data_IF_456989555469
#
_entry.id   IF_456989555469
#
_cell.length_a   1.000
_cell.length_b   1.000
_cell.length_c   1.000
_cell.angle_alpha   90.00
_cell.angle_beta   90.00
_cell.angle_gamma   90.00
#
_symmetry.space_group_name_H-M   'P 1'
#
loop_
_entity.id
_entity.type
_entity.pdbx_description
1 polymer ?
#
# COMPACT_ATOMS: atom_id res chain seq x y z
N UNK A 1 -7.94 21.94 -0.51
CA UNK A 1 -7.91 20.92 -0.35
C UNK A 1 -7.23 19.27 -0.64
N UNK A 2 -6.80 18.78 0.64
CA UNK A 2 -6.25 17.25 1.05
C UNK A 2 -6.42 16.63 -0.22
N UNK A 3 -5.49 16.39 -0.78
CA UNK A 3 -5.03 15.97 -2.53
C UNK A 3 -6.05 14.40 -2.25
N UNK A 4 -6.48 13.97 -2.62
CA UNK A 4 -7.30 12.45 -2.63
C UNK A 4 -7.29 11.66 -4.02
N UNK A 5 -6.73 10.65 -3.59
CA UNK A 5 -6.34 9.68 -4.94
C UNK A 5 -7.44 8.34 -5.07
N UNK A 6 -8.60 8.46 -5.62
CA UNK A 6 -9.78 7.65 -5.85
C UNK A 6 -9.48 5.96 -6.17
N UNK A 7 -8.50 6.18 -7.44
CA UNK A 7 -7.35 5.03 -7.39
C UNK A 7 -6.13 4.95 -6.88
N UNK A 8 -5.92 3.46 -6.09
CA UNK A 8 -4.88 3.25 -5.29
C UNK A 8 -4.32 1.44 -5.80
N UNK A 9 -2.86 1.63 -5.88
CA UNK A 9 -2.13 0.15 -6.13
C UNK A 9 -1.62 -0.14 -5.27
N UNK A 10 -1.77 -0.91 -4.00
CA UNK A 10 -0.87 -2.02 -3.36
C UNK A 10 -0.19 -2.85 -4.45
N UNK A 11 1.05 -2.78 -4.04
CA UNK A 11 2.11 -3.45 -4.77
C UNK A 11 2.88 -4.21 -3.91
N UNK A 12 3.42 -5.49 -4.05
CA UNK A 12 3.72 -6.31 -3.51
C UNK A 12 5.33 -6.54 -4.28
N UNK A 13 6.52 -6.72 -4.02
CA UNK A 13 7.55 -7.20 -5.09
C UNK A 13 8.19 -8.50 -4.20
N UNK A 14 8.38 -9.45 -4.79
CA UNK A 14 9.47 -9.95 -4.46
C UNK A 14 10.96 -9.73 -4.90
N UNK A 15 12.15 -9.78 -3.67
CA UNK A 15 13.21 -9.22 -3.98
C UNK A 15 14.75 -10.26 -3.95
N UNK A 16 15.01 -10.44 -4.51
CA UNK A 16 16.27 -11.22 -4.41
C UNK A 16 16.75 -11.25 -3.19
N UNK A 17 17.51 -12.10 -2.59
CA UNK A 17 17.71 -12.15 -1.24
C UNK A 17 19.15 -11.43 -0.94
N UNK A 18 18.98 -10.93 -0.11
CA UNK A 18 19.57 -10.02 0.34
C UNK A 18 19.95 -8.61 0.00
N UNK A 19 18.85 -8.24 -1.17
CA UNK A 19 18.71 -6.99 -2.39
C UNK A 19 17.77 -6.09 -1.53
N UNK A 20 17.25 -6.18 -0.95
CA UNK A 20 16.13 -5.37 -0.34
C UNK A 20 16.29 -4.05 0.27
N UNK A 21 17.52 -3.94 0.49
CA UNK A 21 17.86 -2.71 1.43
C UNK A 21 18.46 -1.21 -0.11
N UNK A 22 18.77 -2.45 -0.89
CA UNK A 22 19.66 -1.79 -1.99
C UNK A 22 18.70 -1.37 -3.04
N UNK A 23 17.47 -2.52 -3.10
CA UNK A 23 16.69 -2.07 -3.62
C UNK A 23 15.55 -0.43 -3.29
N UNK A 24 15.20 -0.62 -1.96
CA UNK A 24 14.57 0.73 -1.37
C UNK A 24 15.54 1.87 -1.57
N UNK A 25 16.43 1.74 -1.55
CA UNK A 25 17.22 2.62 -1.98
C UNK A 25 17.16 3.25 -3.13
N UNK A 26 17.53 2.41 -3.94
CA UNK A 26 17.57 3.10 -5.26
C UNK A 26 15.90 3.54 -6.06
N UNK A 27 14.98 2.68 -5.31
CA UNK A 27 13.23 2.77 -5.47
C UNK A 27 13.25 4.23 -5.51
N UNK A 28 13.78 4.85 -4.16
CA UNK A 28 13.22 5.53 -3.43
C UNK A 28 14.02 6.99 -3.68
N UNK A 29 15.50 6.78 -4.27
CA UNK A 29 16.08 7.49 -5.34
C UNK A 29 15.42 7.99 -6.86
N UNK A 30 15.06 7.46 -7.34
CA UNK A 30 14.36 7.89 -8.43
C UNK A 30 13.05 7.83 -8.46
N UNK A 31 12.12 6.53 -8.04
CA UNK A 31 10.44 6.67 -8.47
C UNK A 31 9.20 7.56 -7.41
N UNK A 32 9.82 7.96 -6.60
CA UNK A 32 8.70 8.96 -5.86
C UNK A 32 8.46 10.08 -6.38
N UNK A 33 9.57 10.89 -6.82
CA UNK A 33 9.16 12.29 -8.02
C UNK A 33 8.92 11.79 -9.00
N UNK A 34 9.17 11.04 -9.61
CA UNK A 34 9.14 10.63 -10.76
C UNK A 34 7.71 10.39 -11.14
N UNK A 35 7.11 9.91 -10.33
CA UNK A 35 5.68 9.47 -10.39
C UNK A 35 4.40 11.06 -9.99
N UNK A 36 5.57 11.84 -8.86
CA UNK A 36 4.85 12.96 -8.51
C UNK A 36 4.56 13.63 -9.58
N UNK A 37 5.82 14.68 -10.91
CA UNK A 37 5.41 14.46 -11.83
C UNK A 37 4.61 14.38 -12.66
N UNK A 38 4.59 13.22 -12.82
CA UNK A 38 3.55 12.68 -13.56
C UNK A 38 2.12 12.78 -13.08
N UNK A 39 1.70 13.27 -12.12
CA UNK A 39 0.19 13.50 -11.62
C UNK A 39 -0.11 12.21 -10.87
N UNK A 40 0.56 11.50 -10.62
CA UNK A 40 0.70 9.82 -9.55
C UNK A 40 1.18 10.35 -8.12
N UNK A 41 1.37 9.83 -7.26
CA UNK A 41 1.87 9.66 -5.74
C UNK A 41 2.08 8.07 -5.50
N UNK A 42 3.82 8.10 -4.87
CA UNK A 42 3.87 7.13 -3.95
C UNK A 42 3.41 7.68 -2.65
N UNK A 43 2.44 7.13 -1.83
CA UNK A 43 1.55 7.08 -0.97
C UNK A 43 2.64 6.51 0.33
N UNK A 44 3.10 5.91 -0.18
CA UNK A 44 4.48 4.96 1.11
C UNK A 44 4.89 3.90 0.21
N UNK A 45 6.69 3.29 1.20
CA UNK A 45 7.02 2.21 0.30
C UNK A 45 7.54 1.70 1.65
N UNK A 46 7.78 0.09 1.67
CA UNK A 46 7.80 -0.21 2.84
C UNK A 46 8.27 -1.45 2.82
N UNK A 47 9.77 -2.10 3.83
CA UNK A 47 9.75 -3.08 3.87
C UNK A 47 9.06 -4.43 4.77
N UNK A 48 8.58 -5.53 4.21
CA UNK A 48 7.97 -6.49 4.96
C UNK A 48 8.80 -7.06 6.22
N UNK A 49 7.60 -7.04 7.09
CA UNK A 49 8.64 -7.72 8.61
C UNK A 49 8.88 -9.18 8.89
N UNK A 50 7.99 -9.71 8.35
CA UNK A 50 8.50 -10.82 8.26
C UNK A 50 8.82 -11.99 7.48
N UNK A 51 9.03 -11.22 5.91
CA UNK A 51 9.44 -11.44 4.45
C UNK A 51 11.10 -10.65 4.24
N UNK A 52 12.15 -11.00 4.37
CA UNK A 52 13.20 -10.30 4.44
C UNK A 52 13.30 -10.17 2.74
N UNK A 53 12.89 -10.37 1.78
CA UNK A 53 12.87 -10.36 0.47
C UNK A 53 11.61 -9.29 -0.16
N UNK A 54 10.76 -9.61 0.31
CA UNK A 54 9.23 -8.34 0.76
C UNK A 54 9.66 -7.09 0.48
N UNK A 55 8.75 -6.35 -0.94
CA UNK A 55 8.62 -5.00 -0.73
C UNK A 55 7.50 -4.25 -0.69
N UNK A 56 7.11 -3.50 0.04
CA UNK A 56 5.86 -3.14 -0.65
C UNK A 56 5.47 -1.64 -1.01
N UNK A 57 4.66 -1.20 -1.75
CA UNK A 57 4.34 0.23 -2.14
C UNK A 57 3.04 0.26 -2.30
N UNK A 58 2.33 1.84 -1.79
CA UNK A 58 0.92 2.23 -2.35
C UNK A 58 1.47 3.87 -3.50
N UNK A 59 0.62 3.16 -4.57
CA UNK A 59 0.47 4.97 -5.24
C UNK A 59 -1.01 4.74 -5.62
N UNK A 60 -1.36 6.31 -5.35
CA UNK A 60 -2.38 6.62 -5.73
C UNK A 60 -2.47 7.64 -7.49
N UNK A 61 -3.81 7.31 -8.31
CA UNK A 61 -3.93 8.23 -9.18
C UNK A 61 -5.04 9.06 -8.89
N UNK A 62 -4.98 9.90 -9.64
CA UNK A 62 -6.31 11.06 -9.34
C UNK A 62 -7.49 10.88 -9.99
N UNK A 63 -7.41 9.66 -11.14
CA UNK A 63 -8.54 9.31 -11.55
C UNK A 63 -8.34 7.84 -12.83
N UNK A 64 -9.28 6.99 -13.03
CA UNK A 64 -8.74 5.80 -13.30
C UNK A 64 -8.02 6.02 -15.08
N UNK A 65 -8.28 7.07 -15.45
CA UNK A 65 -7.66 7.71 -16.87
C UNK A 65 -6.46 7.84 -16.64
N UNK A 66 -6.05 8.84 -15.53
CA UNK A 66 -4.92 9.40 -15.26
C UNK A 66 -3.52 8.09 -14.67
N UNK A 67 -4.65 6.98 -14.31
CA UNK A 67 -3.49 5.60 -13.93
C UNK A 67 -2.77 5.34 -15.64
N UNK A 68 -3.91 5.23 -16.65
CA UNK A 68 -3.18 4.78 -17.51
C UNK A 68 -1.85 5.64 -18.08
N UNK A 69 -2.21 7.32 -18.51
CA UNK A 69 -1.70 8.31 -18.56
C UNK A 69 -0.32 8.13 -17.94
N UNK A 70 -0.51 8.31 -16.49
CA UNK A 70 1.60 8.37 -15.56
C UNK A 70 1.61 7.02 -15.52
N UNK A 71 1.47 5.93 -15.65
CA UNK A 71 2.21 4.75 -15.91
C UNK A 71 2.37 4.91 -17.38
N UNK A 72 1.81 4.97 -18.44
CA UNK A 72 2.75 4.81 -19.77
C UNK A 72 3.71 6.17 -19.90
N UNK A 73 3.58 7.33 -19.28
CA UNK A 73 4.89 8.02 -19.16
C UNK A 73 5.76 7.41 -18.20
N UNK A 74 5.74 6.91 -17.40
CA UNK A 74 6.65 6.79 -16.72
C UNK A 74 7.61 5.18 -17.09
N UNK A 75 6.42 4.52 -17.69
CA UNK A 75 7.19 2.89 -17.92
C UNK A 75 7.61 2.88 -19.11
N UNK A 76 6.85 4.04 -20.16
CA UNK A 76 7.53 4.16 -21.63
C UNK A 76 8.89 5.20 -21.21
N UNK A 77 8.97 6.29 -20.57
CA UNK A 77 9.59 7.19 -20.26
C UNK A 77 11.19 7.03 -20.40
N UNK A 78 12.17 7.74 -19.94
CA UNK A 78 13.76 8.04 -19.66
C UNK A 78 14.27 7.49 -18.18
N UNK A 79 13.55 7.63 -17.55
CA UNK A 79 13.64 7.54 -15.73
C UNK A 79 13.47 5.74 -15.62
N UNK A 80 12.46 5.31 -16.13
CA UNK A 80 12.11 3.95 -16.33
C UNK A 80 13.29 3.11 -17.21
N UNK A 81 13.52 3.91 -18.30
CA UNK A 81 13.99 3.12 -19.74
C UNK A 81 15.66 2.98 -19.27
N UNK A 82 16.28 4.12 -18.29
CA UNK A 82 17.86 3.85 -18.07
C UNK A 82 17.97 3.11 -16.53
N UNK A 83 16.94 3.46 -15.94
CA UNK A 83 17.13 2.32 -14.55
C UNK A 83 16.09 0.77 -14.24
N UNK A 84 15.70 0.69 -15.32
CA UNK A 84 15.33 -0.88 -15.38
C UNK A 84 15.98 -2.21 -15.04
N UNK A 85 17.40 -1.76 -15.96
CA UNK A 85 17.87 -3.18 -15.81
C UNK A 85 18.37 -3.07 -14.79
N UNK A 86 18.77 -2.48 -13.65
CA UNK A 86 19.11 -2.04 -11.79
C UNK A 86 18.26 -2.52 -11.26
N UNK A 87 16.57 -1.89 -11.81
CA UNK A 87 15.52 -2.48 -10.75
C UNK A 87 15.32 -3.76 -10.85
N UNK A 88 14.70 -4.25 -11.78
CA UNK A 88 14.58 -5.85 -12.49
C UNK A 88 15.45 -6.94 -11.98
N UNK A 89 17.08 -6.96 -12.18
CA UNK A 89 17.98 -7.51 -11.94
C UNK A 89 17.62 -7.51 -10.13
N UNK A 90 17.20 -7.24 -9.40
CA UNK A 90 16.77 -7.09 -8.17
C UNK A 90 15.43 -7.57 -7.86
N UNK A 91 14.53 -8.27 -8.70
CA UNK A 91 13.19 -8.48 -8.27
C UNK A 91 13.45 -9.66 -9.11
N UNK A 92 12.34 -10.61 -8.25
CA UNK A 92 11.84 -12.11 -8.34
C UNK A 92 10.32 -12.47 -9.32
N UNK A 93 9.86 -11.30 -8.76
CA UNK A 93 8.26 -10.91 -8.99
C UNK A 93 8.01 -9.72 -8.67
N UNK A 94 7.05 -8.89 -9.57
CA UNK A 94 6.34 -7.59 -9.40
C UNK A 94 4.93 -7.34 -9.54
N UNK A 95 3.78 -8.73 -10.07
CA UNK A 95 3.02 -8.70 -10.40
C UNK A 95 1.56 -8.74 -9.90
N UNK A 96 2.28 -9.24 -8.42
CA UNK A 96 1.11 -9.14 -6.98
C UNK A 96 0.53 -7.92 -6.72
N UNK A 97 -0.55 -7.35 -7.59
CA UNK A 97 -0.65 -5.78 -7.73
C UNK A 97 -1.97 -5.97 -7.14
N UNK A 98 -2.92 -5.63 -6.16
CA UNK A 98 -3.61 -5.34 -6.21
C UNK A 98 -4.55 -3.73 -6.45
N UNK A 99 -5.76 -3.76 -6.93
CA UNK A 99 -6.38 -2.49 -7.67
C UNK A 99 -7.60 -1.65 -7.13
N UNK A 100 -7.07 -0.73 -6.44
CA UNK A 100 -8.18 -0.40 -5.17
C UNK A 100 -8.25 1.13 -5.02
N UNK A 101 -9.89 1.67 -4.29
CA UNK A 101 -10.56 2.47 -4.48
C UNK A 101 -10.57 2.66 -2.54
N UNK A 102 -10.78 3.93 -2.34
CA UNK A 102 -11.34 4.08 -1.08
C UNK A 102 -12.97 3.70 -0.81
N UNK A 103 -13.31 3.03 0.49
CA UNK A 103 -14.77 2.46 0.59
C UNK A 103 -15.42 4.23 0.42
N UNK A 104 -15.06 4.90 1.22
CA UNK A 104 -16.11 6.19 0.98
C UNK A 104 -14.74 7.15 0.91
N UNK A 105 -14.69 8.76 1.18
CA UNK A 105 -13.78 9.67 1.01
C UNK A 105 -13.21 9.92 1.83
N UNK A 106 -13.78 9.40 3.38
CA UNK A 106 -13.97 9.44 4.47
C UNK A 106 -12.50 8.63 4.82
N UNK A 107 -12.76 7.07 4.17
CA UNK A 107 -11.43 6.33 4.31
C UNK A 107 -10.33 6.56 3.80
N UNK A 108 -9.99 7.72 3.03
CA UNK A 108 -8.83 7.82 2.33
C UNK A 108 -7.76 7.53 2.75
N UNK A 109 -6.51 7.29 1.89
CA UNK A 109 -5.22 7.14 2.34
C UNK A 109 -4.41 8.99 2.43
N UNK A 110 -4.62 9.12 3.57
CA UNK A 110 -3.71 10.44 4.26
C UNK A 110 -2.46 10.88 3.37
N UNK A 111 -2.62 12.09 3.01
CA UNK A 111 -1.39 12.58 1.88
C UNK A 111 -0.94 13.70 3.01
N UNK A 112 0.61 13.13 3.45
CA UNK A 112 1.49 14.17 3.40
C UNK A 112 1.85 15.52 3.08
N UNK A 113 2.18 16.54 3.49
CA UNK A 113 2.69 17.92 2.10
C UNK A 113 3.69 17.04 1.45
N UNK A 114 3.88 18.41 0.64
CA UNK A 114 5.10 18.05 -0.14
C UNK A 114 6.59 18.58 -0.12
N UNK A 115 6.43 19.33 1.16
CA UNK A 115 7.60 20.01 2.31
C UNK A 115 7.33 19.34 3.65
N UNK A 116 8.18 17.89 3.36
CA UNK A 116 8.50 17.46 4.96
C UNK A 116 9.27 17.94 5.54
N UNK A 117 9.07 18.52 6.79
CA UNK A 117 9.75 19.49 7.49
C UNK A 117 10.65 18.79 8.38
N UNK A 118 11.14 17.41 8.43
CA UNK A 118 11.69 16.93 9.14
C UNK A 118 12.79 15.94 7.98
N UNK A 119 14.05 16.29 8.57
CA UNK A 119 15.49 15.26 7.99
C UNK A 119 15.70 14.53 8.80
N UNK A 120 14.10 13.56 9.44
CA UNK A 120 14.33 12.48 9.99
C UNK A 120 13.72 11.22 9.31
N UNK A 121 13.97 10.03 9.80
CA UNK A 121 13.67 8.81 9.17
C UNK A 121 12.26 8.26 9.52
N UNK A 122 11.24 7.77 8.69
CA UNK A 122 9.75 7.91 8.63
C UNK A 122 9.77 6.87 9.88
N UNK A 123 8.87 7.06 10.69
CA UNK A 123 8.73 6.26 11.79
C UNK A 123 7.27 5.51 11.57
N UNK A 124 7.32 4.54 13.06
CA UNK A 124 5.90 3.58 12.98
C UNK A 124 6.24 2.69 12.32
N UNK A 125 4.86 1.83 12.10
CA UNK A 125 4.48 0.35 11.61
C UNK A 125 3.67 0.72 10.82
N UNK A 126 3.36 0.27 9.65
CA UNK A 126 1.94 -0.10 9.05
C UNK A 126 1.86 -1.19 8.66
N UNK A 127 0.29 -1.56 9.13
CA UNK A 127 -0.13 -2.93 9.30
C UNK A 127 -1.44 -2.80 8.18
N UNK A 128 -1.45 -4.18 7.39
CA UNK A 128 -2.54 -4.26 6.24
C UNK A 128 -3.22 -5.67 6.85
N UNK A 129 -4.27 -5.43 6.75
CA UNK A 129 -5.07 -6.37 6.83
C UNK A 129 -6.01 -6.74 5.68
N UNK A 130 -5.55 -7.57 5.06
CA UNK A 130 -6.26 -7.94 3.55
C UNK A 130 -7.43 -8.86 3.33
N UNK A 131 -8.71 -8.61 3.44
CA UNK A 131 -9.64 -10.22 3.21
C UNK A 131 -9.91 -10.07 1.97
N UNK A 132 -9.66 -11.78 1.76
CA UNK A 132 -10.28 -11.62 0.59
C UNK A 132 -11.38 -11.97 0.37
N UNK A 133 -12.72 -11.07 -0.08
CA UNK A 133 -14.29 -11.09 -0.04
C UNK A 133 -14.99 -12.43 -0.54
N UNK A 134 -15.82 -13.23 0.47
CA UNK A 134 -16.73 -14.40 -0.45
C UNK A 134 -18.28 -13.50 -0.20
N UNK A 135 -18.46 -12.68 0.22
CA UNK A 135 -19.36 -11.82 0.09
C UNK A 135 -19.33 -10.31 -0.17
N UNK A 136 -20.52 -9.56 -0.31
CA UNK A 136 -20.47 -8.26 -0.79
C UNK A 136 -19.41 -7.43 0.28
N UNK A 137 -19.14 -6.45 -0.21
CA UNK A 137 -17.54 -5.76 0.06
C UNK A 137 -18.35 -4.60 0.98
N UNK A 138 -19.29 -4.10 0.84
CA UNK A 138 -19.98 -3.09 1.61
C UNK A 138 -20.70 -3.87 2.87
N UNK A 139 -21.02 -5.16 2.81
CA UNK A 139 -21.88 -5.71 3.80
C UNK A 139 -20.40 -6.08 4.60
N UNK A 140 -19.65 -6.69 4.55
CA UNK A 140 -18.84 -7.15 5.04
C UNK A 140 -17.32 -6.01 6.16
N UNK A 141 -17.36 -4.85 5.23
CA UNK A 141 -17.54 -3.48 5.78
C UNK A 141 -18.20 -3.18 7.17
N UNK A 142 -19.35 -3.16 6.28
CA UNK A 142 -20.21 -2.72 8.06
C UNK A 142 -20.22 -3.66 9.30
N UNK A 143 -19.61 -5.41 9.00
CA UNK A 143 -19.96 -6.09 10.21
C UNK A 143 -18.10 -6.12 10.49
N UNK A 144 -17.72 -5.36 9.62
CA UNK A 144 -15.46 -5.44 10.37
C UNK A 144 -15.71 -3.89 11.34
N UNK A 145 -16.67 -3.31 11.37
CA UNK A 145 -16.68 -1.63 11.84
C UNK A 145 -15.90 -1.33 13.46
N UNK A 146 -17.37 -2.76 13.76
CA UNK A 146 -17.16 -2.88 15.50
C UNK A 146 -15.81 -3.22 15.53
N UNK A 147 -14.96 -4.28 14.63
CA UNK A 147 -13.66 -5.03 15.05
C UNK A 147 -12.66 -3.66 14.67
N UNK A 148 -12.58 -3.09 13.96
CA UNK A 148 -11.84 -1.99 13.67
C UNK A 148 -11.40 -1.21 14.67
N UNK A 149 -12.76 -1.01 15.56
CA UNK A 149 -12.89 -0.28 16.52
C UNK A 149 -11.94 -0.49 17.96
N UNK A 150 -12.23 -1.99 17.91
CA UNK A 150 -11.04 -2.86 18.77
C UNK A 150 -9.42 -2.36 18.56
N UNK A 151 -9.41 -2.38 17.23
CA UNK A 151 -8.19 -2.18 16.83
C UNK A 151 -7.31 -0.59 16.86
N UNK A 152 -8.40 -0.04 16.58
CA UNK A 152 -7.85 1.28 17.50
C UNK A 152 -7.78 1.68 18.94
N UNK A 153 -8.28 0.74 19.85
CA UNK A 153 -8.30 0.74 21.46
C UNK A 153 -7.02 0.11 21.58
N UNK A 154 -6.11 -0.43 20.57
CA UNK A 154 -4.82 -0.95 20.98
C UNK A 154 -3.94 0.23 20.50
N UNK A 155 -4.26 1.70 20.33
CA UNK A 155 -3.03 2.33 19.78
C UNK A 155 -3.30 2.63 18.73
N UNK A 156 -3.55 1.62 18.23
CA UNK A 156 -3.50 1.90 16.57
C UNK A 156 -4.46 3.42 15.66
N UNK A 157 -3.96 3.71 15.23
CA UNK A 157 -4.89 4.93 14.02
C UNK A 157 -5.01 4.01 12.57
N UNK A 158 -6.40 4.39 12.15
CA UNK A 158 -6.86 4.45 10.71
C UNK A 158 -5.78 5.18 9.85
N UNK A 159 -5.28 4.55 8.82
CA UNK A 159 -4.82 4.62 7.70
C UNK A 159 -5.58 4.86 6.47
N UNK A 160 -6.63 3.30 6.40
CA UNK A 160 -7.60 4.19 5.20
C UNK A 160 -8.25 2.11 5.49
N UNK A 161 -9.40 2.45 4.55
CA UNK A 161 -10.56 1.36 4.27
C UNK A 161 -10.17 1.18 2.71
N UNK A 162 -9.78 0.31 2.48
CA UNK A 162 -10.02 0.39 0.60
C UNK A 162 -10.83 -0.96 0.29
N UNK A 163 -11.17 -0.73 -0.67
CA UNK A 163 -12.14 -1.95 -1.42
C UNK A 163 -11.31 -2.20 -3.04
N UNK A 164 -11.62 -3.69 -3.31
CA UNK A 164 -11.26 -3.70 -4.78
C UNK A 164 -12.21 -2.12 -5.80
N UNK A 165 -10.87 -2.21 -6.64
CA UNK A 165 -11.45 -0.99 -7.94
C UNK A 165 -12.35 -1.95 -8.64
N UNK A 166 -13.60 -1.78 -9.29
CA UNK A 166 -14.46 -2.74 -10.30
C UNK A 166 -13.70 -2.27 -11.10
N UNK A 167 -13.13 -2.28 -12.20
CA UNK A 167 -12.69 -1.85 -13.16
C UNK A 167 -11.56 -2.41 -14.06
N UNK A 168 -11.76 -2.97 -15.34
CA UNK A 168 -11.15 -3.87 -16.24
C UNK A 168 -9.53 -3.17 -16.24
N UNK A 169 -8.35 -3.79 -16.30
CA UNK A 169 -6.50 -3.63 -15.74
C UNK A 169 -7.09 -2.32 -17.33
N UNK A 170 -6.40 -1.30 -17.19
CA UNK A 170 -6.16 -0.57 -18.26
C UNK A 170 -4.71 0.37 -18.46
N UNK A 171 -3.98 -0.89 -17.94
CA UNK A 171 -2.73 -0.80 -18.66
C UNK A 171 -2.30 -2.46 -17.92
N UNK A 172 -2.69 -3.26 -19.08
CA UNK A 172 -2.39 -4.67 -19.22
C UNK A 172 -0.96 -5.26 -18.67
N UNK A 173 0.11 -4.20 -19.28
CA UNK A 173 1.54 -4.56 -18.88
C UNK A 173 2.17 -4.63 -17.71
N UNK A 174 1.19 -4.49 -16.63
CA UNK A 174 0.91 -4.61 -15.21
C UNK A 174 0.22 -5.40 -14.53
N UNK A 175 0.46 -6.57 -14.50
CA UNK A 175 -0.85 -7.08 -13.97
C UNK A 175 -1.60 -6.58 -12.67
N UNK A 176 -2.75 -7.54 -12.43
CA UNK A 176 -3.52 -7.08 -11.29
C UNK A 176 -3.70 -8.71 -10.97
N UNK A 177 -4.22 -8.33 -9.53
CA UNK A 177 -4.72 -9.51 -8.76
C UNK A 177 -6.62 -10.03 -9.22
N UNK A 178 -6.58 -11.29 -10.04
CA UNK A 178 -7.95 -11.67 -9.92
C UNK A 178 -9.05 -12.15 -9.07
N UNK A 179 -7.49 -12.71 -7.87
CA UNK A 179 -8.57 -13.49 -6.65
C UNK A 179 -9.12 -12.29 -5.89
N UNK A 180 -10.01 -11.65 -6.17
CA UNK A 180 -10.69 -10.61 -5.37
C UNK A 180 -12.20 -11.16 -5.56
N UNK A 181 -13.40 -10.45 -5.07
CA UNK A 181 -12.97 -8.92 -4.49
C UNK A 181 -12.08 -8.62 -3.30
N UNK A 182 -11.47 -7.74 -2.72
CA UNK A 182 -11.05 -7.93 -1.36
C UNK A 182 -11.51 -6.57 -0.60
N UNK A 183 -11.14 -6.17 0.90
CA UNK A 183 -11.52 -5.52 1.38
C UNK A 183 -10.20 -5.39 2.11
N UNK A 184 -9.49 -3.84 2.24
CA UNK A 184 -8.56 -3.43 2.71
C UNK A 184 -8.36 -2.78 3.83
N UNK A 185 -8.13 -2.91 5.54
CA UNK A 185 -7.98 -2.05 6.34
C UNK A 185 -5.71 -1.64 6.56
N UNK A 186 -6.05 -0.53 6.59
CA UNK A 186 -4.43 0.17 6.88
C UNK A 186 -4.74 0.84 8.13
N UNK A 187 -3.59 0.24 8.80
CA UNK A 187 -3.90 1.31 10.27
C UNK A 187 -2.03 1.32 10.57
N UNK A 188 -1.51 2.45 11.20
CA UNK A 188 -0.54 2.81 11.39
C UNK A 188 -0.43 2.89 12.86
N UNK A 189 0.72 2.20 13.57
CA UNK A 189 1.46 1.93 14.73
C UNK A 189 2.59 2.40 15.20
N UNK A 190 2.66 3.15 16.41
CA UNK A 190 3.76 4.48 16.42
C UNK A 190 4.86 3.12 17.13
N UNK A 191 5.25 2.13 17.52
CA UNK A 191 5.96 1.15 17.85
C UNK A 191 5.34 -0.42 17.70
N UNK A 192 6.30 -1.12 17.86
CA UNK A 192 6.00 -2.62 17.98
C UNK A 192 4.99 -3.10 19.17
N UNK A 193 5.06 -2.72 20.48
CA UNK A 193 3.99 -2.69 21.54
C UNK A 193 2.58 -2.55 20.74
N UNK A 194 2.20 -1.69 20.13
CA UNK A 194 0.94 -2.02 19.45
C UNK A 194 0.69 -2.20 18.63
N UNK A 195 1.71 -3.08 17.61
CA UNK A 195 1.76 -4.26 16.62
C UNK A 195 1.74 -5.41 17.54
N UNK A 196 2.34 -5.43 18.70
CA UNK A 196 2.21 -6.97 19.43
C UNK A 196 1.04 -6.84 20.06
N UNK A 197 -0.25 -5.70 20.48
CA UNK A 197 -1.31 -5.90 20.81
C UNK A 197 -2.18 -6.30 19.90
N UNK A 198 -2.33 -5.50 18.56
CA UNK A 198 -3.12 -5.09 17.37
C UNK A 198 -3.21 -6.82 16.90
N UNK A 199 -2.14 -7.70 16.64
CA UNK A 199 -1.63 -8.35 15.71
C UNK A 199 -2.89 -9.68 16.38
N UNK A 200 -2.95 -9.82 17.49
CA UNK A 200 -4.03 -11.01 17.74
C UNK A 200 -5.56 -10.55 17.58
N UNK A 201 -5.82 -9.18 18.14
CA UNK A 201 -7.19 -8.80 17.99
C UNK A 201 -7.58 -8.39 16.28
N UNK A 202 -6.60 -8.58 15.23
CA UNK A 202 -6.92 -8.29 13.85
C UNK A 202 -6.99 -9.94 13.19
N UNK A 203 -6.35 -10.81 13.89
CA UNK A 203 -6.91 -12.26 13.54
C UNK A 203 -7.17 -12.63 13.78
N UNK A 204 -8.12 -12.68 15.39
CA UNK A 204 -10.09 -13.09 15.92
C UNK A 204 -10.75 -12.25 14.93
N UNK A 205 -11.02 -11.04 14.44
CA UNK A 205 -11.37 -10.17 13.85
C UNK A 205 -11.69 -11.40 12.49
N UNK A 206 -10.99 -11.78 11.65
CA UNK A 206 -10.73 -12.55 10.25
C UNK A 206 -11.89 -13.80 10.63
N UNK A 207 -11.14 -14.24 12.01
CA UNK A 207 -12.09 -15.63 12.44
C UNK A 207 -13.52 -15.33 12.27
N UNK A 208 -13.61 -14.41 13.19
CA UNK A 208 -15.35 -13.88 13.67
C UNK A 208 -16.37 -13.11 12.45
N UNK A 209 -15.22 -13.08 11.28
CA UNK A 209 -15.64 -12.44 9.73
C UNK A 209 -16.13 -13.78 8.74
N UNK A 210 -15.22 -14.58 9.47
CA UNK A 210 -15.01 -16.09 8.56
C UNK A 210 -14.88 -15.69 6.65
N UNK A 211 -13.70 -14.69 7.06
CA UNK A 211 -12.87 -14.54 5.80
C UNK A 211 -11.59 -14.71 5.88
N UNK A 212 -10.90 -15.65 4.63
CA UNK A 212 -9.80 -15.48 4.27
C UNK A 212 -9.16 -14.31 4.35
N UNK A 213 -7.98 -13.95 5.69
CA UNK A 213 -6.96 -12.43 6.00
C UNK A 213 -5.80 -12.89 5.67
N UNK A 214 -5.08 -11.88 4.68
CA UNK A 214 -3.66 -11.72 4.87
C UNK A 214 -3.33 -10.62 6.05
N UNK A 215 -2.54 -10.68 6.88
CA UNK A 215 -1.90 -9.35 8.02
C UNK A 215 -0.34 -9.47 8.14
N UNK A 216 -0.02 -8.47 7.06
CA UNK A 216 0.92 -8.16 6.66
C UNK A 216 1.44 -6.85 7.88
N UNK A 217 2.71 -6.97 8.48
CA UNK A 217 3.37 -5.76 9.36
C UNK A 217 4.37 -5.30 7.82
N UNK A 218 4.77 -4.19 8.02
CA UNK A 218 5.22 -3.30 7.07
C UNK A 218 5.88 -2.13 7.58
N UNK A 219 7.32 -2.12 7.93
CA UNK A 219 8.07 -0.70 8.02
C UNK A 219 8.38 0.28 7.07
N UNK A 220 8.25 1.26 7.17
CA UNK A 220 8.53 2.35 6.64
C UNK A 220 9.69 2.82 5.76
N UNK A 221 10.02 2.62 4.69
CA UNK A 221 11.35 3.36 4.60
C UNK A 221 11.58 4.73 4.98
N UNK A 222 13.24 5.16 4.83
CA UNK A 222 13.41 6.61 5.05
C UNK A 222 12.60 7.54 4.64
N UNK A 223 12.40 7.52 3.48
CA UNK A 223 11.19 8.78 2.74
C UNK A 223 9.62 8.43 2.35
N UNK A 224 9.55 7.40 3.21
CA UNK A 224 7.86 6.82 2.92
C UNK A 224 7.12 7.84 3.42
N UNK A 225 6.12 8.35 3.04
CA UNK A 225 4.81 9.47 3.00
C UNK A 225 3.55 8.86 3.84
N UNK A 226 3.53 7.48 4.16
CA UNK A 226 2.66 6.86 4.92
C UNK A 226 3.42 6.02 6.07
N UNK A 227 3.06 6.97 7.31
CA UNK A 227 3.71 6.90 8.48
C UNK A 227 3.48 7.31 9.63
N UNK A 228 3.90 7.16 10.66
CA UNK A 228 3.41 7.63 12.34
C UNK A 228 3.87 9.06 12.05
N UNK A 229 2.97 9.82 12.72
CA UNK A 229 3.42 11.28 12.93
C UNK A 229 3.33 11.87 14.51
#
# INVERSE_FOLDING_TARGET
MTATFPVIELRRYAISPGQRERFGRCFETYFPEAFQQLGALALGQFDAHDDPNGFFWLRGFSSWEQRAVANAAFYYGPVWREHKGLMNDMMTDSDNVLLLRPLTPAHAVPVLPAIDPLGERAQGVLVAQIFTCRRDVAELAALAEPLFQRYRETGARDAGLLVTLDLPNNFPQLPVRTDGPHLVWLGLAPDEGVVDALLPVARQAADQLQQAAELVVLRPTRRSRLRWL
#
